data_IF_789161227644
#
_entry.id   IF_789161227644
#
_cell.length_a   1.000
_cell.length_b   1.000
_cell.length_c   1.000
_cell.angle_alpha   90.00
_cell.angle_beta   90.00
_cell.angle_gamma   90.00
#
_symmetry.space_group_name_H-M   'P 1'
#
loop_
_entity.id
_entity.type
_entity.pdbx_description
1 polymer ?
#
# COMPACT_ATOMS: atom_id res chain seq x y z
N UNK A 1 68.41 42.65 -15.90
CA UNK A 1 67.08 42.41 -16.38
C UNK A 1 66.39 42.22 -15.44
N UNK A 2 65.53 43.46 -15.39
CA UNK A 2 64.32 43.15 -13.66
C UNK A 2 63.18 43.61 -13.90
N UNK A 3 62.40 42.66 -14.24
CA UNK A 3 60.80 42.69 -14.65
C UNK A 3 59.91 43.66 -13.70
N UNK A 4 59.66 44.94 -13.76
CA UNK A 4 58.49 45.03 -12.59
C UNK A 4 57.47 45.04 -12.75
N UNK A 5 57.58 43.76 -11.54
CA UNK A 5 55.75 43.72 -11.61
C UNK A 5 54.98 45.14 -11.65
N UNK A 6 53.71 44.80 -11.82
CA UNK A 6 52.98 46.16 -12.26
C UNK A 6 51.92 45.61 -11.18
N UNK A 7 51.66 45.88 -9.68
CA UNK A 7 50.33 45.69 -9.25
C UNK A 7 49.45 46.65 -9.42
N UNK A 8 48.59 45.78 -9.82
CA UNK A 8 47.28 46.57 -10.36
C UNK A 8 46.14 47.44 -9.59
N UNK A 9 46.78 48.16 -8.57
CA UNK A 9 46.02 48.63 -7.29
C UNK A 9 44.08 49.05 -7.89
N UNK A 10 44.02 49.23 -8.67
CA UNK A 10 42.66 48.71 -9.21
C UNK A 10 42.01 47.66 -8.72
N UNK A 11 42.12 46.59 -9.24
CA UNK A 11 41.35 45.18 -9.05
C UNK A 11 41.70 45.10 -7.69
N UNK A 12 42.42 45.29 -7.08
CA UNK A 12 42.15 45.08 -5.13
C UNK A 12 41.23 46.30 -4.58
N UNK A 13 41.29 47.50 -5.06
CA UNK A 13 40.11 48.15 -4.38
C UNK A 13 38.30 47.83 -4.45
N UNK A 14 38.56 47.27 -5.98
CA UNK A 14 37.47 46.37 -6.79
C UNK A 14 36.96 45.03 -5.76
N UNK A 15 37.60 44.32 -5.33
CA UNK A 15 38.03 42.81 -4.66
C UNK A 15 37.47 43.26 -3.08
N UNK A 16 37.98 44.81 -2.83
CA UNK A 16 37.80 45.03 -0.99
C UNK A 16 36.55 45.79 -1.76
N UNK A 17 36.06 46.51 -2.53
CA UNK A 17 34.53 46.49 -2.33
C UNK A 17 33.42 45.66 -2.22
N UNK A 18 33.77 44.75 -3.45
CA UNK A 18 32.76 43.70 -3.43
C UNK A 18 32.68 42.87 -2.19
N UNK A 19 33.93 42.44 -1.50
CA UNK A 19 33.54 41.89 -0.25
C UNK A 19 33.32 42.49 0.95
N UNK A 20 32.76 44.11 1.28
CA UNK A 20 32.56 44.80 2.13
C UNK A 20 30.74 44.98 1.79
N UNK A 21 30.64 44.65 0.12
CA UNK A 21 29.12 44.56 0.01
C UNK A 21 28.81 43.38 0.17
N UNK A 22 28.75 42.42 0.52
CA UNK A 22 28.31 41.34 1.44
C UNK A 22 28.13 41.12 2.15
N UNK A 23 29.11 41.62 3.26
CA UNK A 23 28.73 42.02 4.49
C UNK A 23 27.71 43.17 5.19
N UNK A 24 27.58 43.69 3.93
CA UNK A 24 26.85 45.25 4.57
C UNK A 24 25.13 45.08 4.28
N UNK A 25 25.04 43.47 3.44
CA UNK A 25 23.65 43.38 2.94
C UNK A 25 23.06 43.20 4.25
N UNK A 26 22.01 42.83 4.90
CA UNK A 26 21.26 42.35 6.04
C UNK A 26 20.33 41.14 5.27
N UNK A 27 21.34 39.97 5.68
CA UNK A 27 20.49 39.03 5.98
C UNK A 27 19.39 38.96 6.62
N UNK A 28 18.33 39.25 5.67
CA UNK A 28 16.96 38.89 5.50
C UNK A 28 16.43 37.63 5.01
N UNK A 29 16.65 36.82 5.51
CA UNK A 29 15.76 35.63 5.32
C UNK A 29 14.37 36.05 6.00
N UNK A 30 13.18 36.35 5.06
CA UNK A 30 11.87 36.78 5.09
C UNK A 30 11.91 35.47 6.29
N UNK A 31 12.01 35.28 7.54
CA UNK A 31 10.84 34.51 8.13
C UNK A 31 9.48 35.01 7.62
N UNK A 32 8.59 34.75 7.43
CA UNK A 32 7.36 35.08 7.51
C UNK A 32 7.06 33.64 7.93
N UNK A 33 6.95 33.24 8.72
CA UNK A 33 6.00 32.43 9.52
C UNK A 33 4.94 33.11 8.85
N UNK A 34 4.27 31.95 7.87
CA UNK A 34 2.86 32.69 7.29
C UNK A 34 2.41 31.99 9.14
N UNK A 35 2.03 33.43 9.76
CA UNK A 35 0.67 32.94 10.75
C UNK A 35 -0.13 32.70 9.62
N UNK A 36 -0.38 31.06 9.60
CA UNK A 36 -1.66 31.02 9.32
C UNK A 36 -2.88 30.92 9.87
N UNK A 37 -3.79 31.92 10.21
CA UNK A 37 -4.37 32.12 11.54
C UNK A 37 -5.37 30.51 11.39
N UNK A 38 -5.03 29.88 12.22
CA UNK A 38 -6.21 28.55 12.44
C UNK A 38 -6.65 29.23 13.37
N UNK A 39 -7.65 29.63 13.08
CA UNK A 39 -8.51 29.92 14.23
C UNK A 39 -8.81 29.13 15.34
N UNK A 40 -8.48 29.23 16.61
CA UNK A 40 -8.47 28.44 17.42
C UNK A 40 -9.97 28.29 17.26
N UNK A 41 -10.02 26.63 17.07
CA UNK A 41 -11.28 26.27 17.13
C UNK A 41 -11.74 25.72 18.53
N UNK A 42 -12.44 27.13 18.79
CA UNK A 42 -13.53 26.51 20.39
C UNK A 42 -13.56 25.22 19.99
N UNK A 43 -12.23 24.23 20.68
CA UNK A 43 -12.59 22.62 20.11
C UNK A 43 -14.17 22.21 21.17
N UNK A 44 -15.10 22.10 20.35
CA UNK A 44 -16.06 21.93 21.42
C UNK A 44 -15.91 20.62 21.91
N UNK A 45 -16.87 20.96 23.19
CA UNK A 45 -16.26 20.15 24.32
C UNK A 45 -16.02 19.19 24.44
N UNK A 46 -16.10 18.09 23.82
CA UNK A 46 -16.23 16.95 23.59
C UNK A 46 -14.56 16.16 23.68
N UNK A 47 -15.04 14.78 24.67
CA UNK A 47 -13.68 14.13 25.53
C UNK A 47 -12.87 13.64 24.33
N UNK A 48 -11.58 13.60 24.94
CA UNK A 48 -10.66 12.67 23.47
C UNK A 48 -11.54 11.50 22.95
N UNK A 49 -12.53 10.68 23.63
CA UNK A 49 -12.73 9.84 23.35
C UNK A 49 -13.83 10.00 22.35
N UNK A 50 -14.93 11.15 22.59
CA UNK A 50 -15.67 11.38 21.65
C UNK A 50 -15.06 11.68 19.98
N UNK A 51 -14.06 12.83 20.27
CA UNK A 51 -13.30 13.23 19.13
C UNK A 51 -12.70 12.28 18.43
N UNK A 52 -12.09 11.45 19.03
CA UNK A 52 -11.87 9.95 18.18
C UNK A 52 -12.89 9.17 17.36
N UNK A 53 -14.06 9.37 18.02
CA UNK A 53 -15.57 8.78 17.59
C UNK A 53 -15.69 9.44 16.39
N UNK A 54 -16.20 10.76 16.52
CA UNK A 54 -16.32 11.71 15.75
C UNK A 54 -15.45 11.76 14.42
N UNK A 55 -14.18 11.42 14.41
CA UNK A 55 -13.38 11.40 13.67
C UNK A 55 -12.98 9.99 12.68
N UNK A 56 -13.97 9.11 13.61
CA UNK A 56 -13.65 7.40 12.75
C UNK A 56 -15.08 7.90 11.89
N UNK A 57 -16.34 8.62 12.52
CA UNK A 57 -17.01 8.28 11.81
C UNK A 57 -17.33 9.79 10.54
N UNK A 58 -16.20 10.20 10.78
CA UNK A 58 -16.29 11.46 9.58
C UNK A 58 -15.60 10.51 8.65
N UNK A 59 -14.23 9.69 8.85
CA UNK A 59 -13.84 9.05 7.80
C UNK A 59 -14.52 8.24 7.68
N UNK A 60 -15.43 7.58 8.33
CA UNK A 60 -16.61 6.23 7.91
C UNK A 60 -17.49 6.96 6.79
N UNK A 61 -18.02 8.02 6.72
CA UNK A 61 -18.65 9.26 6.38
C UNK A 61 -18.31 9.50 4.70
N UNK A 62 -17.39 9.22 4.60
CA UNK A 62 -16.13 9.79 3.55
C UNK A 62 -16.18 8.75 2.35
N UNK A 63 -16.49 7.48 3.27
CA UNK A 63 -16.16 6.24 2.01
C UNK A 63 -17.53 5.67 1.43
N UNK A 64 -18.62 6.46 2.26
CA UNK A 64 -20.15 6.32 1.46
C UNK A 64 -20.65 7.04 0.46
N UNK A 65 -20.91 6.24 -0.55
CA UNK A 65 -22.13 7.42 -1.56
C UNK A 65 -22.66 7.95 -0.91
N UNK A 66 -22.38 9.32 -1.65
CA UNK A 66 -23.15 10.79 -1.16
C UNK A 66 -24.62 10.57 -1.50
N UNK A 67 -24.98 9.68 -2.12
CA UNK A 67 -26.35 9.72 -2.87
C UNK A 67 -27.43 8.57 -1.86
N UNK A 68 -26.58 7.34 -1.20
CA UNK A 68 -26.91 5.93 -0.88
C UNK A 68 -27.06 6.56 0.61
N UNK A 69 -25.89 7.18 0.92
CA UNK A 69 -25.26 6.86 2.30
C UNK A 69 -24.89 5.42 2.90
N UNK A 70 -24.51 4.97 1.80
CA UNK A 70 -23.93 3.13 2.50
C UNK A 70 -22.62 3.12 1.35
N UNK A 71 -21.91 2.41 2.21
CA UNK A 71 -20.96 1.90 0.86
C UNK A 71 -21.62 0.49 0.59
N UNK A 72 -21.55 1.00 -1.08
CA UNK A 72 -22.07 -0.06 -1.88
C UNK A 72 -21.65 -1.97 -2.15
N UNK A 73 -22.51 -2.31 -1.82
CA UNK A 73 -21.72 -3.81 -2.44
C UNK A 73 -21.07 -3.71 -3.20
N UNK A 74 -20.00 -4.84 -3.20
CA UNK A 74 -18.91 -4.82 -4.47
C UNK A 74 -18.26 -3.96 -4.63
N UNK A 75 -17.73 -2.68 -3.47
CA UNK A 75 -17.00 -1.72 -3.73
C UNK A 75 -15.93 -1.85 -4.02
N UNK A 76 -15.03 -2.85 -4.05
CA UNK A 76 -13.64 -3.63 -4.54
C UNK A 76 -14.25 -3.56 -6.20
N UNK A 77 -15.00 -4.38 -6.64
CA UNK A 77 -15.56 -4.73 -8.30
C UNK A 77 -15.75 -3.53 -8.94
N UNK A 78 -16.70 -2.24 -8.40
CA UNK A 78 -16.89 -1.09 -8.65
C UNK A 78 -15.85 -0.27 -9.31
N UNK A 79 -14.99 -0.05 -8.12
CA UNK A 79 -13.59 0.55 -7.66
C UNK A 79 -12.53 0.08 -9.02
N UNK A 80 -12.12 -1.56 -9.24
CA UNK A 80 -11.85 -1.27 -10.26
C UNK A 80 -12.15 -1.22 -11.69
N UNK A 81 -13.86 -2.12 -12.10
CA UNK A 81 -14.35 -1.52 -13.23
C UNK A 81 -14.58 0.15 -13.40
N UNK A 82 -14.21 1.17 -12.51
CA UNK A 82 -14.24 2.51 -12.95
C UNK A 82 -12.96 2.48 -13.22
N UNK A 83 -11.95 2.54 -12.23
CA UNK A 83 -10.51 2.44 -12.92
C UNK A 83 -9.77 2.03 -14.25
N UNK A 84 -10.61 0.86 -14.56
CA UNK A 84 -10.61 0.51 -16.17
C UNK A 84 -11.25 1.03 -17.34
N UNK A 85 -12.88 2.13 -16.61
CA UNK A 85 -12.52 2.98 -17.34
C UNK A 85 -12.27 4.22 -17.32
N UNK A 86 -11.11 4.77 -16.29
CA UNK A 86 -10.34 5.76 -16.10
C UNK A 86 -9.47 5.56 -17.30
N UNK A 87 -8.87 4.24 -17.68
CA UNK A 87 -7.51 4.49 -18.40
C UNK A 87 -7.48 4.80 -19.62
N UNK A 88 -9.30 5.45 -20.14
CA UNK A 88 -9.25 5.62 -21.45
C UNK A 88 -9.33 7.50 -21.49
N UNK A 89 -9.56 7.94 -20.28
CA UNK A 89 -9.82 9.30 -20.15
C UNK A 89 -8.43 9.93 -19.32
N UNK A 90 -7.15 9.32 -19.18
CA UNK A 90 -6.33 10.12 -18.98
C UNK A 90 -5.66 9.76 -20.14
N UNK A 91 -6.25 10.88 -21.21
CA UNK A 91 -5.23 11.24 -22.44
C UNK A 91 -4.06 12.42 -21.73
N UNK A 92 -3.02 11.69 -21.10
CA UNK A 92 -1.82 12.51 -20.57
C UNK A 92 -1.07 12.48 -22.22
N UNK A 93 -1.22 13.87 -22.19
CA UNK A 93 -0.46 14.40 -23.56
C UNK A 93 1.21 13.98 -22.85
N UNK A 94 1.43 13.08 -23.09
CA UNK A 94 3.11 12.18 -22.62
C UNK A 94 3.99 12.24 -23.86
N UNK A 95 4.48 13.21 -23.88
CA UNK A 95 5.72 13.64 -25.05
C UNK A 95 6.74 13.35 -23.79
N UNK A 96 7.09 13.20 -22.74
CA UNK A 96 7.93 13.29 -21.52
C UNK A 96 8.11 11.98 -20.99
N UNK A 97 7.57 11.22 -20.42
CA UNK A 97 8.19 10.05 -19.64
C UNK A 97 8.05 8.88 -20.85
N UNK A 98 9.00 8.86 -21.25
CA UNK A 98 10.00 7.39 -22.20
C UNK A 98 10.96 6.97 -21.49
N UNK A 99 11.17 6.71 -19.98
CA UNK A 99 11.95 6.07 -19.12
C UNK A 99 10.78 5.21 -18.41
N UNK A 100 11.28 3.87 -18.61
CA UNK A 100 10.25 3.14 -16.96
C UNK A 100 10.73 2.84 -16.18
N UNK A 101 9.48 3.49 -15.20
CA UNK A 101 9.82 4.08 -13.66
C UNK A 101 10.25 2.62 -12.88
N UNK A 102 11.22 2.67 -12.37
CA UNK A 102 12.05 1.37 -11.53
C UNK A 102 11.04 1.49 -10.23
N UNK A 103 10.08 0.90 -9.92
CA UNK A 103 9.21 0.89 -8.65
C UNK A 103 9.84 -0.19 -8.03
N UNK A 104 10.96 0.43 -6.84
CA UNK A 104 11.49 -0.94 -5.95
C UNK A 104 10.62 -0.60 -4.52
N UNK A 105 10.48 -1.46 -3.71
CA UNK A 105 9.96 -1.48 -2.51
C UNK A 105 10.64 -0.43 -1.66
N UNK A 106 10.41 0.59 -0.63
CA UNK A 106 11.31 1.30 0.37
C UNK A 106 11.56 0.38 1.48
N UNK A 107 10.92 -0.90 1.85
CA UNK A 107 11.06 -1.64 2.97
C UNK A 107 10.43 -1.19 3.98
N UNK A 108 10.63 -1.65 5.17
CA UNK A 108 11.49 -3.05 5.54
C UNK A 108 11.75 -4.34 4.62
N UNK A 109 12.30 -5.19 4.71
CA UNK A 109 11.95 -6.29 3.90
C UNK A 109 12.28 -7.15 5.10
N UNK A 110 12.59 -6.97 6.26
CA UNK A 110 13.13 -8.22 7.06
C UNK A 110 11.50 -7.90 8.38
N UNK A 111 10.67 -7.31 8.27
CA UNK A 111 9.66 -7.77 8.86
C UNK A 111 8.45 -8.24 8.51
N UNK A 112 8.51 -9.41 9.05
CA UNK A 112 7.33 -10.40 8.90
C UNK A 112 6.13 -9.96 9.49
N UNK A 113 4.63 -9.91 8.10
CA UNK A 113 3.61 -9.79 8.71
C UNK A 113 3.07 -11.33 9.25
N UNK A 114 1.40 -11.11 9.53
CA UNK A 114 0.81 -11.86 10.33
C UNK A 114 0.24 -13.05 8.69
N UNK A 115 0.66 -14.06 8.95
CA UNK A 115 0.79 -15.71 8.03
C UNK A 115 -0.12 -16.58 8.74
N UNK A 116 -1.31 -17.48 7.93
CA UNK A 116 -2.18 -18.42 8.25
C UNK A 116 -2.01 -18.91 7.65
N UNK A 117 -1.71 -19.06 6.27
CA UNK A 117 -1.22 -20.57 4.76
C UNK A 117 0.47 -20.53 5.40
N UNK A 118 0.55 -21.77 5.00
CA UNK A 118 1.89 -22.19 4.98
C UNK A 118 1.68 -23.35 4.69
N UNK A 119 2.66 -24.04 3.30
CA UNK A 119 2.97 -25.23 2.99
C UNK A 119 4.05 -25.10 2.21
N UNK A 120 5.04 -26.44 2.34
CA UNK A 120 5.86 -27.53 1.99
C UNK A 120 5.71 -27.89 0.39
N UNK A 121 6.33 -27.89 -0.48
CA UNK A 121 6.17 -28.35 -1.78
C UNK A 121 6.88 -30.24 -1.36
N UNK A 122 5.83 -31.15 -1.16
CA UNK A 122 6.10 -32.46 -1.38
C UNK A 122 7.56 -32.83 -2.11
N UNK A 123 7.32 -32.40 -2.97
CA UNK A 123 8.76 -33.30 -4.13
C UNK A 123 10.08 -31.85 -3.34
N UNK A 124 10.00 -31.17 -3.19
CA UNK A 124 10.91 -29.96 -2.96
C UNK A 124 10.73 -29.07 -1.31
N UNK A 125 11.23 -29.51 -0.26
CA UNK A 125 11.32 -28.47 0.89
C UNK A 125 11.92 -27.23 0.31
N UNK A 126 13.05 -26.75 -0.24
CA UNK A 126 12.82 -25.71 -0.31
C UNK A 126 12.31 -24.88 -1.09
N UNK A 127 10.60 -25.40 -1.78
CA UNK A 127 10.02 -24.46 -2.25
C UNK A 127 8.59 -24.38 -1.18
N UNK A 128 9.07 -23.17 -0.57
CA UNK A 128 7.26 -22.90 0.35
C UNK A 128 6.55 -21.71 -0.25
N UNK A 129 5.42 -21.91 0.22
CA UNK A 129 4.03 -21.03 -0.15
C UNK A 129 3.97 -20.98 1.08
N UNK A 130 3.62 -19.37 1.27
CA UNK A 130 3.27 -18.36 2.76
C UNK A 130 2.07 -17.64 1.77
N UNK A 131 0.70 -17.87 3.09
CA UNK A 131 -0.41 -16.63 2.78
C UNK A 131 -0.15 -15.80 4.15
N UNK A 132 -0.02 -14.61 3.79
CA UNK A 132 -0.34 -13.72 4.66
C UNK A 132 -1.62 -13.01 4.83
N UNK A 133 -2.05 -12.86 6.37
CA UNK A 133 -3.56 -12.33 6.52
C UNK A 133 -3.89 -11.32 5.96
N UNK A 134 -2.80 -10.07 5.54
CA UNK A 134 -3.03 -9.09 4.80
C UNK A 134 -2.57 -8.73 3.45
N UNK A 135 -1.69 -9.52 3.26
CA UNK A 135 -0.40 -9.61 2.26
C UNK A 135 -0.54 -10.62 0.66
N UNK A 136 -1.36 -11.72 1.16
CA UNK A 136 -1.69 -12.20 -0.12
C UNK A 136 -0.58 -13.66 0.24
N UNK A 137 -0.43 -14.29 -1.36
CA UNK A 137 0.34 -15.50 -1.74
C UNK A 137 2.11 -15.00 -2.14
N UNK A 138 2.99 -15.70 -1.19
CA UNK A 138 3.77 -15.47 -1.52
C UNK A 138 4.63 -17.30 -1.57
N UNK A 139 5.81 -16.99 -2.78
CA UNK A 139 6.51 -18.44 -2.51
C UNK A 139 8.10 -17.86 -2.21
N UNK A 140 8.89 -19.04 -2.14
CA UNK A 140 10.17 -18.95 -1.90
C UNK A 140 10.73 -20.34 -2.85
N UNK A 141 11.53 -20.13 -3.60
CA UNK A 141 12.42 -21.81 -3.85
C UNK A 141 13.95 -21.72 -3.79
N UNK A 142 14.20 -20.95 -2.66
CA UNK A 142 15.69 -21.28 -1.54
C UNK A 142 15.67 -21.31 -0.42
N UNK A 143 14.43 -21.83 0.25
CA UNK A 143 14.05 -22.47 1.87
C UNK A 143 13.63 -21.02 2.62
N UNK A 144 13.47 -20.21 1.97
CA UNK A 144 12.45 -18.90 2.62
C UNK A 144 13.67 -17.82 2.83
N UNK A 145 14.78 -17.72 1.71
CA UNK A 145 15.93 -16.44 2.05
C UNK A 145 15.18 -15.76 1.28
N UNK A 146 14.44 -15.79 -0.28
CA UNK A 146 13.83 -14.56 -0.55
C UNK A 146 12.66 -14.92 -1.53
N UNK A 147 11.40 -14.27 -0.99
CA UNK A 147 10.50 -14.60 -1.48
C UNK A 147 9.54 -13.35 -2.33
N UNK A 148 8.68 -14.27 -3.35
CA UNK A 148 8.01 -13.54 -4.61
C UNK A 148 6.63 -13.87 -3.87
N UNK A 149 5.58 -12.47 -4.23
CA UNK A 149 4.74 -12.28 -4.36
C UNK A 149 3.71 -12.87 -5.25
N UNK A 150 2.99 -14.25 -5.44
CA UNK A 150 2.44 -14.51 -6.87
C UNK A 150 0.92 -14.22 -6.90
N UNK A 151 0.26 -13.82 -5.65
CA UNK A 151 -1.05 -13.32 -5.90
C UNK A 151 -0.97 -11.83 -6.52
N UNK A 152 -2.00 -11.48 -7.25
CA UNK A 152 -2.28 -9.82 -7.49
C UNK A 152 -2.62 -9.10 -6.72
N UNK A 153 -2.22 -7.87 -6.76
CA UNK A 153 -2.66 -7.13 -5.84
C UNK A 153 -4.18 -6.69 -6.11
N UNK A 154 -4.77 -6.75 -6.98
CA UNK A 154 -6.16 -6.83 -7.20
C UNK A 154 -7.11 -7.86 -6.71
N UNK A 155 -6.34 -8.70 -6.23
CA UNK A 155 -7.31 -10.14 -5.86
C UNK A 155 -6.96 -9.87 -3.98
N UNK A 156 -8.21 -10.45 -3.44
CA UNK A 156 -8.37 -10.32 -1.82
C UNK A 156 -7.28 -11.00 -1.43
N UNK A 157 -6.61 -10.27 -0.78
CA UNK A 157 -5.21 -10.52 0.19
C UNK A 157 -5.14 -11.11 1.58
N UNK A 158 -6.34 -11.78 1.97
CA UNK A 158 -6.44 -12.19 3.06
C UNK A 158 -6.79 -13.74 3.38
N UNK A 159 -5.40 -13.37 3.29
CA UNK A 159 -5.39 -15.59 3.47
C UNK A 159 -5.66 -16.46 4.45
N UNK A 160 -6.17 -17.14 4.52
CA UNK A 160 -6.66 -17.76 5.93
C UNK A 160 -5.86 -19.53 6.20
N UNK A 161 -5.65 -19.93 4.64
CA UNK A 161 -5.85 -21.35 4.89
C UNK A 161 -5.07 -21.70 3.54
N UNK A 162 -4.07 -22.71 3.10
CA UNK A 162 -3.20 -23.30 1.80
C UNK A 162 -2.99 -24.70 2.03
N UNK A 163 -3.29 -25.04 1.19
CA UNK A 163 -2.83 -26.81 0.76
C UNK A 163 -2.35 -27.29 -0.85
N UNK A 164 -1.94 -28.13 -0.64
CA UNK A 164 -0.95 -28.86 -1.95
C UNK A 164 -2.43 -30.07 -2.04
N UNK A 165 -2.19 -30.29 -3.54
CA UNK A 165 -3.25 -31.44 -4.14
C UNK A 165 -2.12 -32.53 -3.98
N UNK A 166 -2.62 -33.58 -3.00
CA UNK A 166 -1.65 -34.81 -2.87
C UNK A 166 -1.39 -35.95 -4.13
N UNK A 167 -2.31 -35.72 -5.25
CA UNK A 167 -2.37 -36.61 -6.40
C UNK A 167 -1.67 -35.84 -7.22
N UNK A 168 -2.08 -34.38 -7.25
CA UNK A 168 -1.08 -33.31 -8.61
C UNK A 168 -0.37 -32.43 -7.61
N UNK A 169 0.76 -32.35 -7.18
CA UNK A 169 1.94 -31.64 -6.89
C UNK A 169 2.06 -30.58 -7.18
N UNK A 170 1.75 -29.95 -8.69
CA UNK A 170 1.45 -28.82 -9.63
C UNK A 170 0.08 -28.09 -8.90
N UNK A 171 -0.20 -28.46 -8.47
CA UNK A 171 -1.66 -28.17 -8.22
C UNK A 171 -2.28 -27.21 -6.40
N UNK A 172 -2.38 -26.07 -6.35
CA UNK A 172 -2.71 -25.84 -4.94
C UNK A 172 -3.56 -24.76 -4.72
N UNK A 173 -4.14 -25.36 -3.35
CA UNK A 173 -5.21 -24.14 -3.10
C UNK A 173 -5.41 -23.18 -1.95
N UNK A 174 -5.87 -22.01 -2.07
CA UNK A 174 -5.98 -20.54 -0.83
C UNK A 174 -6.96 -20.47 -1.15
N UNK A 175 -7.56 -20.36 0.60
CA UNK A 175 -8.77 -19.61 0.90
C UNK A 175 -8.31 -18.28 1.31
N UNK A 176 -9.51 -17.49 1.63
CA UNK A 176 -9.64 -16.12 1.91
C UNK A 176 -10.63 -15.60 2.70
N UNK A 177 -10.93 -15.23 3.81
CA UNK A 177 -12.01 -14.25 4.48
C UNK A 177 -11.67 -14.59 5.92
N UNK A 178 -11.59 -13.75 6.77
CA UNK A 178 -11.42 -13.82 8.38
C UNK A 178 -12.44 -13.16 9.20
N UNK A 179 -13.33 -14.33 9.76
CA UNK A 179 -13.89 -13.27 10.59
C UNK A 179 -13.54 -12.97 11.94
N UNK A 180 -12.68 -13.18 12.21
CA UNK A 180 -12.10 -12.59 13.08
C UNK A 180 -10.36 -12.08 13.07
N UNK A 181 -10.09 -11.14 13.49
CA UNK A 181 -8.41 -11.46 13.52
C UNK A 181 -8.00 -10.18 12.69
N UNK A 182 -8.64 -9.60 11.58
CA UNK A 182 -7.78 -9.33 10.69
C UNK A 182 -7.30 -8.01 11.51
N UNK A 183 -6.37 -7.35 10.45
CA UNK A 183 -4.98 -6.46 10.79
C UNK A 183 -5.85 -4.55 10.84
N UNK A 184 -6.81 -4.87 10.36
CA UNK A 184 -7.71 -3.64 10.19
C UNK A 184 -8.43 -3.46 11.65
N UNK A 185 -8.55 -4.20 12.70
CA UNK A 185 -8.91 -3.30 13.48
C UNK A 185 -8.92 -2.66 14.52
N UNK A 186 -9.00 -1.27 14.43
CA UNK A 186 -9.68 -0.15 15.27
C UNK A 186 -9.64 -0.78 16.88
N UNK A 187 -9.16 -0.83 17.81
CA UNK A 187 -9.56 -1.00 19.36
C UNK A 187 -11.00 -0.98 19.86
N UNK A 188 -11.70 -2.02 19.08
CA UNK A 188 -13.23 -2.31 19.94
C UNK A 188 -14.02 -3.32 18.89
N UNK A 189 -13.57 -4.05 18.24
CA UNK A 189 -14.33 -5.33 17.83
C UNK A 189 -14.63 -4.80 16.27
N UNK A 190 -14.27 -5.80 15.03
CA UNK A 190 -14.78 -5.34 14.09
C UNK A 190 -13.79 -5.52 12.59
N UNK A 191 -13.23 -6.55 12.80
CA UNK A 191 -11.73 -7.00 11.96
C UNK A 191 -12.38 -8.12 11.18
N UNK A 192 -13.56 -8.11 10.39
CA UNK A 192 -13.95 -8.53 9.45
C UNK A 192 -13.26 -8.46 8.03
N UNK A 193 -12.76 -9.57 7.13
CA UNK A 193 -12.55 -9.40 6.65
C UNK A 193 -12.93 -10.44 5.37
N UNK A 194 -14.08 -10.15 4.27
CA UNK A 194 -14.82 -11.10 3.56
C UNK A 194 -13.91 -11.76 2.61
N UNK A 195 -14.05 -13.02 2.47
CA UNK A 195 -13.58 -14.15 1.47
C UNK A 195 -14.13 -13.27 0.25
N UNK A 196 -12.86 -13.79 -0.90
CA UNK A 196 -13.86 -13.89 -2.24
C UNK A 196 -13.50 -15.19 -2.64
N UNK A 197 -13.93 -16.30 -1.90
CA UNK A 197 -13.75 -17.60 -1.79
C UNK A 197 -12.16 -18.36 -2.06
N UNK A 198 -12.11 -19.30 -3.15
CA UNK A 198 -11.48 -19.72 -2.96
C UNK A 198 -10.65 -19.73 -4.37
N UNK A 199 -9.33 -20.16 -4.41
CA UNK A 199 -8.48 -19.58 -5.49
C UNK A 199 -7.27 -21.01 -5.85
N UNK A 200 -7.35 -21.97 -6.93
CA UNK A 200 -6.27 -22.58 -7.44
C UNK A 200 -5.25 -22.34 -8.34
N UNK A 201 -3.81 -22.81 -7.62
CA UNK A 201 -2.88 -22.39 -9.07
C UNK A 201 -3.07 -23.79 -9.64
N UNK A 202 -2.29 -24.60 -10.49
CA UNK A 202 -1.61 -25.50 -11.66
C UNK A 202 -0.39 -25.58 -12.19
N UNK A 203 0.19 -24.46 -11.40
CA UNK A 203 1.68 -24.11 -11.73
C UNK A 203 2.53 -23.99 -10.33
N UNK A 204 2.64 -24.65 -9.19
CA UNK A 204 3.11 -24.92 -8.04
C UNK A 204 2.97 -23.59 -7.43
N UNK A 205 1.95 -22.62 -7.78
CA UNK A 205 1.81 -21.65 -6.19
C UNK A 205 2.61 -20.44 -7.57
N UNK A 206 2.56 -20.23 -8.78
CA UNK A 206 3.44 -19.29 -9.49
C UNK A 206 1.90 -18.29 -10.02
N UNK A 207 1.09 -18.58 -10.34
CA UNK A 207 0.20 -18.07 -10.85
C UNK A 207 -1.29 -18.39 -10.36
N UNK A 208 -2.52 -17.83 -9.90
CA UNK A 208 -3.75 -18.19 -9.21
C UNK A 208 -4.67 -17.62 -9.65
N UNK A 209 -5.61 -18.49 -9.93
CA UNK A 209 -7.17 -18.18 -10.73
C UNK A 209 -8.30 -18.10 -9.66
N UNK A 210 -9.33 -17.68 -9.60
CA UNK A 210 -10.07 -17.79 -8.66
C UNK A 210 -11.43 -18.68 -9.16
N UNK A 211 -11.65 -19.98 -7.92
CA UNK A 211 -13.16 -20.77 -8.36
C UNK A 211 -13.79 -20.29 -8.11
N UNK A 212 -14.34 -19.81 -9.86
CA UNK A 212 -15.69 -18.98 -10.15
C UNK A 212 -17.11 -20.01 -9.26
N UNK A 213 -17.24 -21.01 -9.16
CA UNK A 213 -18.11 -21.64 -8.00
C UNK A 213 -18.54 -20.68 -6.84
N UNK A 214 -16.66 -20.42 -6.30
CA UNK A 214 -16.92 -20.03 -4.70
C UNK A 214 -16.64 -18.84 -5.30
N UNK A 215 -16.96 -18.22 -5.86
CA UNK A 215 -16.51 -16.66 -6.45
C UNK A 215 -17.64 -16.16 -5.51
N UNK A 216 -17.08 -14.84 -4.65
CA UNK A 216 -18.13 -14.10 -3.69
C UNK A 216 -17.22 -12.57 -3.58
N UNK A 217 -18.09 -11.60 -4.07
CA UNK A 217 -17.82 -10.36 -4.43
C UNK A 217 -18.30 -9.53 -3.18
N UNK A 218 -19.11 -9.72 -2.35
CA UNK A 218 -20.12 -9.14 -1.65
C UNK A 218 -19.33 -8.61 -0.14
N UNK A 219 -19.55 -7.74 0.25
CA UNK A 219 -19.04 -7.21 1.36
C UNK A 219 -20.07 -7.78 2.95
N UNK A 220 -20.88 -7.93 3.27
CA UNK A 220 -21.77 -8.69 3.52
C UNK A 220 -21.88 -10.37 3.27
N UNK A 221 -22.41 -10.74 4.91
CA UNK A 221 -21.92 -12.35 5.56
C UNK A 221 -23.60 -12.64 4.42
N UNK A 222 -23.46 -13.52 3.37
CA UNK A 222 -24.39 -14.15 2.58
C UNK A 222 -23.88 -15.26 1.80
N UNK A 223 -22.61 -16.31 2.20
CA UNK A 223 -22.14 -16.89 1.86
C UNK A 223 -21.09 -18.33 2.59
N UNK A 224 -21.16 -19.30 2.54
CA UNK A 224 -20.30 -20.14 3.48
C UNK A 224 -19.08 -19.89 3.08
N UNK A 225 -18.19 -19.35 1.64
CA UNK A 225 -16.95 -18.85 1.17
C UNK A 225 -16.68 -17.52 1.80
N UNK A 226 -17.74 -17.08 2.36
CA UNK A 226 -17.01 -15.39 3.49
C UNK A 226 -16.23 -15.86 4.13
N UNK A 227 -16.31 -16.87 4.47
CA UNK A 227 -15.03 -17.41 6.09
C UNK A 227 -14.40 -18.43 5.89
N UNK A 228 -13.73 -19.02 5.20
CA UNK A 228 -12.88 -20.03 4.81
C UNK A 228 -11.63 -20.33 5.63
N UNK A 229 -11.61 -20.81 6.89
CA UNK A 229 -10.72 -20.94 7.96
C UNK A 229 -9.74 -22.30 7.66
N UNK A 230 -10.29 -23.26 7.12
CA UNK A 230 -9.17 -24.60 6.51
C UNK A 230 -9.98 -24.88 5.05
N UNK A 231 -9.23 -25.24 4.60
CA UNK A 231 -9.27 -25.94 2.78
C UNK A 231 -8.53 -27.75 3.10
#
# INVERSE_FOLDING_TARGET
MTKRIHFNFSVFILSISLFLLVFLLPNQTPNKSVNLFVPDIEESVLDRAENSQARRDHFFRLTRNPVTNSIPDNIRTLELAYAKSLENSFNYKSNTLQEEIEIIEAGPNDVGGRTRGLGVDSRNSNIILAGGASGGMWKTTDGGQNWVQTSDLGQNLGVTSLVQDPTNLDTWYYATGEFSGGSSRARGGGGTLYGSGLFISTDNGDNWAQIQATADEDVSFNSEFDFISRV
#
